data_IF_359054963010
#
_entry.id   IF_359054963010
#
_cell.length_a   1.000
_cell.length_b   1.000
_cell.length_c   1.000
_cell.angle_alpha   90.00
_cell.angle_beta   90.00
_cell.angle_gamma   90.00
#
_symmetry.space_group_name_H-M   'P 1'
#
loop_
_entity.id
_entity.type
_entity.pdbx_description
1 polymer ?
#
# COMPACT_ATOMS: atom_id res chain seq x y z
N UNK A 1 -10.36 -9.02 -6.59
CA UNK A 1 -11.08 -10.46 -7.15
C UNK A 1 -12.24 -11.08 -6.06
N UNK A 2 -12.31 -10.07 -5.01
CA UNK A 2 -13.34 -10.40 -3.98
C UNK A 2 -13.75 -9.39 -3.63
N UNK A 3 -15.52 -9.10 -2.75
CA UNK A 3 -15.77 -7.57 -2.77
C UNK A 3 -16.32 -7.98 -0.99
N UNK A 4 -16.81 -8.82 -1.00
CA UNK A 4 -16.82 -9.37 0.60
C UNK A 4 -16.36 -10.31 1.61
N UNK A 5 -15.22 -9.81 1.85
CA UNK A 5 -14.19 -9.01 2.27
C UNK A 5 -13.35 -8.71 0.89
N UNK A 6 -13.17 -7.25 0.55
CA UNK A 6 -12.42 -6.64 -0.26
C UNK A 6 -11.53 -7.02 -0.73
N UNK A 7 -11.07 -7.77 -1.62
CA UNK A 7 -9.57 -8.56 -2.03
C UNK A 7 -9.72 -7.66 -3.38
N UNK A 8 -8.14 -7.29 -3.50
CA UNK A 8 -7.65 -6.84 -4.96
C UNK A 8 -6.30 -8.03 -5.22
N UNK A 9 -5.80 -8.29 -6.56
CA UNK A 9 -5.19 -8.93 -6.87
C UNK A 9 -4.30 -8.33 -8.13
N UNK A 10 -3.10 -8.04 -8.50
CA UNK A 10 -2.16 -7.21 -9.55
C UNK A 10 -0.97 -8.09 -10.07
N UNK A 11 -1.06 -8.24 -11.02
CA UNK A 11 0.37 -9.16 -11.70
C UNK A 11 0.68 -7.84 -12.64
N UNK A 12 2.08 -7.82 -12.37
CA UNK A 12 2.93 -7.05 -13.40
C UNK A 12 4.15 -7.30 -14.12
N UNK A 13 4.36 -7.50 -15.54
CA UNK A 13 5.52 -7.87 -15.70
C UNK A 13 6.40 -6.49 -16.48
N UNK A 14 7.61 -6.64 -16.88
CA UNK A 14 8.68 -5.74 -17.39
C UNK A 14 9.54 -6.60 -18.14
N UNK A 15 9.26 -6.94 -19.41
CA UNK A 15 9.67 -7.92 -20.68
C UNK A 15 11.64 -7.86 -20.24
N UNK A 16 11.77 -6.52 -20.80
CA UNK A 16 13.13 -6.10 -21.08
C UNK A 16 13.92 -6.32 -19.99
N UNK A 17 13.61 -5.82 -18.84
CA UNK A 17 14.35 -6.39 -17.42
C UNK A 17 13.98 -7.40 -16.86
N UNK A 18 13.25 -8.69 -17.69
CA UNK A 18 12.70 -9.94 -17.23
C UNK A 18 12.27 -10.00 -15.67
N UNK A 19 11.44 -8.80 -15.15
CA UNK A 19 10.84 -8.55 -13.96
C UNK A 19 9.22 -9.17 -14.14
N UNK A 20 9.06 -9.94 -12.97
CA UNK A 20 7.64 -10.22 -12.12
C UNK A 20 7.24 -10.28 -10.81
N UNK A 21 6.15 -9.44 -10.93
CA UNK A 21 6.02 -9.06 -9.75
C UNK A 21 4.09 -8.86 -9.52
N UNK A 22 4.09 -10.13 -8.56
CA UNK A 22 2.70 -10.40 -8.51
C UNK A 22 2.20 -10.03 -7.01
N UNK A 23 0.57 -9.19 -6.58
CA UNK A 23 0.57 -8.59 -5.43
C UNK A 23 -1.26 -9.76 -5.19
N UNK A 24 -1.16 -10.21 -3.76
CA UNK A 24 -2.63 -10.00 -3.51
C UNK A 24 -2.46 -8.89 -2.08
N UNK A 25 -3.84 -8.49 -1.98
CA UNK A 25 -3.75 -7.21 -1.06
C UNK A 25 -5.21 -7.17 -0.55
N UNK A 26 -5.48 -6.97 0.85
CA UNK A 26 -6.30 -6.89 1.57
C UNK A 26 -6.23 -6.18 2.70
N UNK A 27 -7.71 -4.90 3.21
CA UNK A 27 -7.21 -4.00 4.44
C UNK A 27 -8.22 -5.12 5.63
N UNK A 28 -7.85 -4.85 6.54
CA UNK A 28 -8.40 -4.90 8.04
C UNK A 28 -8.74 -3.62 8.85
N UNK A 29 -9.44 -2.47 8.57
CA UNK A 29 -9.70 -1.64 9.55
C UNK A 29 -10.05 -1.23 10.65
N UNK A 30 -9.22 -0.53 11.54
CA UNK A 30 -9.89 -0.83 13.33
C UNK A 30 -9.73 0.94 13.57
N UNK A 31 -11.12 0.82 14.14
CA UNK A 31 -11.35 2.40 14.22
C UNK A 31 -10.81 2.30 15.87
N UNK A 32 -10.20 3.44 16.49
CA UNK A 32 -9.99 3.68 17.32
C UNK A 32 -9.61 5.28 17.90
N UNK A 33 -10.32 4.97 19.21
CA UNK A 33 -10.27 6.87 20.01
C UNK A 33 -9.21 6.49 21.12
N UNK A 34 -8.47 7.59 21.12
CA UNK A 34 -7.53 7.93 22.48
C UNK A 34 -8.21 9.11 23.25
N UNK A 35 -7.80 9.16 24.18
CA UNK A 35 -8.48 9.98 25.67
C UNK A 35 -6.95 10.80 25.78
N UNK A 36 -6.53 11.54 25.68
CA UNK A 36 -5.07 12.44 26.10
C UNK A 36 -4.82 13.63 27.78
N UNK A 37 -4.89 13.64 28.64
CA UNK A 37 -4.53 14.18 29.83
C UNK A 37 -3.35 15.04 29.47
N UNK A 38 -3.68 16.50 29.40
CA UNK A 38 -2.18 16.97 29.63
C UNK A 38 -2.21 18.09 30.49
N UNK A 39 -1.36 17.95 31.52
CA UNK A 39 -1.28 18.48 32.63
C UNK A 39 -0.43 19.86 32.43
N UNK A 40 -1.30 21.46 32.88
CA UNK A 40 -0.29 22.60 32.32
C UNK A 40 0.30 22.93 33.90
N UNK A 41 0.92 23.41 33.34
CA UNK A 41 1.91 23.99 34.98
C UNK A 41 1.54 25.76 34.90
N UNK A 42 0.79 25.89 33.78
CA UNK A 42 0.71 27.68 33.97
C UNK A 42 -0.15 28.28 34.78
N UNK A 43 -1.38 27.30 35.22
CA UNK A 43 -2.12 28.25 36.44
C UNK A 43 -2.17 27.10 37.70
N UNK A 44 -2.00 28.04 38.93
CA UNK A 44 -1.76 27.78 40.32
C UNK A 44 -2.59 26.69 40.73
N UNK A 45 -3.85 26.36 40.04
CA UNK A 45 -4.67 25.58 40.24
C UNK A 45 -4.13 23.91 38.73
N UNK A 46 -3.94 23.17 39.52
CA UNK A 46 -3.24 21.79 38.60
C UNK A 46 -4.42 21.24 37.38
N UNK A 47 -4.63 22.17 36.51
CA UNK A 47 -6.12 22.01 35.50
C UNK A 47 -5.08 21.37 34.26
N UNK A 48 -6.19 20.43 33.90
CA UNK A 48 -5.84 19.33 32.97
C UNK A 48 -6.53 19.51 31.69
N UNK A 49 -5.94 19.51 30.49
CA UNK A 49 -6.94 19.86 29.05
C UNK A 49 -6.75 18.21 28.47
N UNK A 50 -7.90 17.97 28.47
CA UNK A 50 -8.14 16.69 27.41
C UNK A 50 -8.28 16.93 26.22
N UNK A 51 -7.67 15.94 25.31
CA UNK A 51 -7.90 16.12 23.83
C UNK A 51 -7.80 14.52 23.42
N UNK A 52 -9.16 14.28 22.79
CA UNK A 52 -10.04 13.38 22.12
C UNK A 52 -9.26 13.24 20.93
N UNK A 53 -8.32 12.10 20.58
CA UNK A 53 -7.90 12.45 19.31
C UNK A 53 -8.43 10.59 18.53
N UNK A 54 -8.98 10.86 17.33
CA UNK A 54 -9.41 9.72 16.56
C UNK A 54 -8.92 9.43 15.33
N UNK A 55 -8.31 7.91 15.05
CA UNK A 55 -7.80 7.62 14.27
C UNK A 55 -8.02 6.12 13.99
N UNK A 56 -7.74 5.41 12.31
CA UNK A 56 -7.99 4.45 12.32
C UNK A 56 -6.65 3.81 11.59
N UNK A 57 -6.23 2.76 12.10
CA UNK A 57 -5.17 1.76 12.09
C UNK A 57 -5.84 0.45 11.09
N UNK A 58 -4.96 0.60 9.36
CA UNK A 58 -5.54 0.08 8.61
C UNK A 58 -4.30 -1.19 8.85
N UNK A 59 -4.43 -2.39 9.09
CA UNK A 59 -3.52 -3.49 8.77
C UNK A 59 -3.53 -3.65 7.30
N UNK A 60 -2.93 -3.58 6.63
CA UNK A 60 -2.78 -4.10 5.24
C UNK A 60 -2.43 -5.51 5.02
N UNK A 61 -3.28 -6.29 4.49
CA UNK A 61 -2.81 -8.25 4.55
C UNK A 61 -2.69 -8.79 3.09
N UNK A 62 -1.61 -9.94 2.97
CA UNK A 62 -1.53 -10.83 1.67
C UNK A 62 -0.16 -10.42 0.99
N UNK A 63 0.58 -10.72 -0.10
CA UNK A 63 2.00 -11.60 -0.29
C UNK A 63 2.02 -10.49 -1.35
N UNK A 64 2.78 -9.62 -1.30
CA UNK A 64 3.69 -9.52 -2.24
C UNK A 64 5.09 -10.16 -3.15
N UNK A 65 4.72 -10.84 -4.45
CA UNK A 65 6.35 -11.23 -4.85
C UNK A 65 6.98 -10.63 -5.78
N UNK A 66 8.03 -10.26 -6.24
CA UNK A 66 8.83 -9.83 -6.98
C UNK A 66 9.78 -10.88 -7.76
N UNK A 67 10.07 -10.96 -8.72
CA UNK A 67 10.98 -11.94 -8.84
C UNK A 67 11.72 -11.59 -10.69
N UNK A 68 12.87 -11.66 -9.52
CA UNK A 68 14.21 -10.86 -10.65
C UNK A 68 14.11 -12.16 -11.44
N UNK A 69 13.90 -12.32 -13.12
CA UNK A 69 14.31 -13.54 -13.73
C UNK A 69 15.48 -14.13 -14.26
N UNK A 70 15.95 -12.89 -14.34
CA UNK A 70 17.50 -13.20 -14.57
C UNK A 70 18.37 -13.48 -13.77
N UNK A 71 18.41 -12.51 -12.12
CA UNK A 71 18.80 -13.66 -11.36
C UNK A 71 18.42 -15.00 -10.37
N UNK A 72 17.58 -15.32 -11.17
CA UNK A 72 16.57 -16.18 -10.04
C UNK A 72 16.10 -15.98 -9.43
N UNK A 73 16.22 -15.46 -9.12
CA UNK A 73 15.52 -14.89 -7.22
C UNK A 73 14.23 -14.31 -7.13
N UNK A 74 13.49 -14.90 -5.96
CA UNK A 74 12.21 -14.67 -5.75
C UNK A 74 12.24 -13.93 -4.19
N UNK A 75 11.58 -12.40 -4.22
CA UNK A 75 11.72 -11.97 -3.18
C UNK A 75 9.77 -11.71 -2.52
N UNK A 76 9.82 -12.28 -1.43
CA UNK A 76 8.73 -12.38 -0.93
C UNK A 76 8.79 -10.90 0.32
N UNK A 77 7.77 -10.47 0.10
CA UNK A 77 7.63 -9.04 1.36
C UNK A 77 6.47 -8.90 1.89
N UNK A 78 6.03 -7.93 3.03
CA UNK A 78 4.79 -8.09 3.70
C UNK A 78 4.53 -6.62 3.36
N UNK A 79 3.75 -5.93 4.26
CA UNK A 79 3.27 -4.67 3.75
C UNK A 79 3.24 -3.55 5.37
N UNK A 80 3.27 -2.24 5.21
CA UNK A 80 3.25 -2.20 6.48
C UNK A 80 1.96 -1.38 6.52
N UNK A 81 1.70 -1.73 8.12
CA UNK A 81 0.22 -0.65 8.14
C UNK A 81 0.18 0.93 7.64
N UNK A 82 -1.36 1.35 7.51
CA UNK A 82 -1.69 2.87 7.11
C UNK A 82 -2.17 3.07 9.07
N UNK A 83 -1.42 4.44 9.22
CA UNK A 83 -2.37 4.88 10.55
C UNK A 83 -3.15 6.16 9.85
N UNK A 84 -4.35 6.42 9.81
CA UNK A 84 -5.34 7.95 9.25
C UNK A 84 -5.71 8.45 10.54
N UNK A 85 -5.06 9.59 10.79
CA UNK A 85 -5.82 10.40 11.74
C UNK A 85 -7.18 11.62 11.82
N UNK A 86 -7.52 11.84 12.05
CA UNK A 86 -8.74 12.33 11.83
C UNK A 86 -8.86 13.69 12.97
N UNK A 87 -8.85 13.81 14.46
CA UNK A 87 -8.73 14.51 14.89
C UNK A 87 -7.71 14.58 15.95
N UNK A 88 -6.72 15.71 16.40
CA UNK A 88 -7.62 16.59 16.17
C UNK A 88 -6.44 17.04 14.78
N UNK A 89 -5.82 16.91 13.92
CA UNK A 89 -4.72 16.91 13.25
C UNK A 89 -5.37 15.52 12.07
N UNK A 90 -5.67 16.24 10.77
CA UNK A 90 -5.69 14.88 10.14
C UNK A 90 -4.55 14.65 9.47
N UNK A 91 -4.37 13.49 9.08
CA UNK A 91 -2.71 13.01 8.36
C UNK A 91 -3.17 11.63 8.10
N UNK A 92 -1.66 11.07 7.11
CA UNK A 92 -1.90 9.61 6.94
C UNK A 92 -0.42 9.33 7.11
N UNK A 93 0.04 7.86 8.17
CA UNK A 93 1.61 7.76 8.11
C UNK A 93 1.46 5.93 7.79
N UNK A 94 2.29 5.84 7.28
CA UNK A 94 3.16 4.36 6.55
C UNK A 94 3.91 3.85 8.60
N UNK A 95 3.49 2.66 8.97
CA UNK A 95 3.96 2.42 10.11
C UNK A 95 4.50 0.94 9.86
N UNK A 96 5.60 0.55 11.15
CA UNK A 96 5.42 -1.24 11.36
C UNK A 96 6.64 -1.62 10.95
N UNK A 97 6.79 -2.97 10.99
CA UNK A 97 7.82 -3.88 10.34
C UNK A 97 7.80 -4.47 9.00
N UNK A 98 8.40 -4.17 7.66
CA UNK A 98 8.59 -4.33 6.23
C UNK A 98 9.67 -5.61 6.38
N UNK A 99 9.39 -7.01 6.37
CA UNK A 99 10.35 -7.82 5.47
C UNK A 99 10.44 -8.28 3.91
N UNK A 100 11.59 -7.85 3.77
CA UNK A 100 11.56 -8.63 2.10
C UNK A 100 12.77 -9.74 2.40
N UNK A 101 12.61 -10.49 1.71
CA UNK A 101 13.02 -11.83 2.15
C UNK A 101 13.52 -12.49 0.57
N UNK A 102 14.71 -13.07 0.46
CA UNK A 102 15.31 -13.56 -1.23
C UNK A 102 14.84 -15.19 -0.54
N UNK A 103 14.20 -15.79 -1.48
CA UNK A 103 14.02 -17.21 -1.25
C UNK A 103 15.41 -18.45 -1.25
N UNK A 104 16.18 -17.92 -2.48
CA UNK A 104 17.03 -18.76 -2.89
C UNK A 104 18.50 -18.61 -2.08
N UNK A 105 18.72 -16.94 -1.81
CA UNK A 105 20.05 -16.77 -1.33
C UNK A 105 19.70 -16.79 0.14
N UNK A 106 18.31 -16.76 1.08
CA UNK A 106 18.21 -16.31 2.43
C UNK A 106 18.50 -15.48 3.01
N UNK A 107 18.54 -14.30 2.46
CA UNK A 107 19.02 -12.80 2.25
C UNK A 107 17.86 -12.42 2.93
N UNK A 108 17.80 -11.28 4.04
CA UNK A 108 16.67 -10.61 4.61
C UNK A 108 16.30 -9.20 4.70
N UNK A 109 16.21 -8.32 4.52
CA UNK A 109 16.05 -6.76 4.77
C UNK A 109 14.68 -7.01 5.94
N UNK A 110 14.99 -6.08 6.94
CA UNK A 110 14.11 -5.44 7.96
C UNK A 110 14.16 -4.21 8.33
N UNK A 111 13.19 -3.99 7.97
CA UNK A 111 12.76 -2.31 8.00
C UNK A 111 11.52 -1.50 9.20
N UNK A 112 11.91 -0.72 9.63
CA UNK A 112 11.07 -0.05 10.66
C UNK A 112 10.56 0.67 10.63
N UNK A 113 8.81 0.98 9.95
CA UNK A 113 9.18 2.41 9.97
C UNK A 113 8.76 2.96 11.21
N UNK A 114 9.15 4.00 12.03
CA UNK A 114 8.93 4.80 12.90
C UNK A 114 7.58 5.35 12.83
N UNK A 115 6.74 4.69 13.43
CA UNK A 115 5.48 6.09 13.92
C UNK A 115 5.84 6.38 14.82
N UNK A 116 5.15 7.78 15.08
CA UNK A 116 5.67 8.74 15.70
C UNK A 116 4.44 8.74 16.75
N UNK A 117 5.06 8.48 18.08
CA UNK A 117 3.96 8.65 19.56
C UNK A 117 2.84 9.66 18.99
N UNK A 118 1.45 9.72 19.65
CA UNK A 118 0.91 10.91 19.44
C UNK A 118 1.13 12.38 19.41
N UNK A 119 1.85 12.71 21.02
CA UNK A 119 2.91 13.64 21.36
C UNK A 119 3.30 14.02 20.10
N UNK A 120 4.47 13.29 19.99
CA UNK A 120 5.34 13.52 18.84
C UNK A 120 4.93 14.13 17.37
N UNK A 121 3.40 13.38 17.38
CA UNK A 121 3.06 14.03 15.75
C UNK A 121 3.38 15.77 16.03
N UNK A 122 2.88 16.17 17.14
CA UNK A 122 3.19 18.05 17.55
C UNK A 122 4.61 18.56 17.24
N UNK A 123 5.21 17.83 17.78
CA UNK A 123 6.98 18.34 17.76
C UNK A 123 7.46 18.29 16.79
N UNK A 124 7.41 17.53 15.47
CA UNK A 124 7.94 17.24 14.41
C UNK A 124 9.33 17.05 13.98
N UNK A 125 9.94 15.70 14.96
CA UNK A 125 11.67 15.61 14.72
C UNK A 125 11.39 14.56 14.48
N UNK A 126 10.57 13.30 14.38
CA UNK A 126 10.79 12.00 13.47
C UNK A 126 9.87 11.48 12.05
N UNK A 127 9.07 12.85 11.93
CA UNK A 127 7.82 12.25 10.65
C UNK A 127 9.20 11.18 9.56
N UNK A 128 8.36 9.87 9.72
CA UNK A 128 8.43 9.38 7.90
C UNK A 128 10.47 9.07 8.18
N UNK A 129 10.57 8.69 9.42
CA UNK A 129 11.59 8.04 9.78
C UNK A 129 11.98 6.53 9.66
N UNK A 130 12.79 5.81 8.69
CA UNK A 130 12.81 4.47 8.67
C UNK A 130 14.24 3.70 9.05
N UNK A 131 14.49 2.51 9.98
CA UNK A 131 15.56 2.16 10.62
C UNK A 131 15.46 0.85 10.11
N UNK A 132 16.82 0.26 9.75
CA UNK A 132 16.74 -1.53 9.52
C UNK A 132 17.81 -2.31 9.30
N UNK A 133 17.86 -3.39 8.54
CA UNK A 133 19.05 -4.18 8.40
C UNK A 133 18.94 -4.72 7.41
N UNK A 134 20.06 -5.45 6.95
CA UNK A 134 20.28 -6.54 5.78
C UNK A 134 20.66 -7.63 6.33
N UNK A 135 20.40 -8.94 6.50
CA UNK A 135 20.94 -10.43 7.19
C UNK A 135 20.45 -11.32 6.46
N UNK A 136 21.67 -12.41 6.50
CA UNK A 136 21.38 -13.88 6.57
C UNK A 136 20.66 -14.79 7.23
N UNK A 137 19.72 -14.88 6.76
CA UNK A 137 18.63 -15.70 7.87
C UNK A 137 19.00 -17.17 8.35
N UNK A 138 20.28 -17.65 7.56
CA UNK A 138 20.60 -18.70 8.31
C UNK A 138 21.13 -18.60 9.63
N UNK A 139 22.40 -17.55 9.18
CA UNK A 139 23.35 -17.30 10.58
C UNK A 139 22.65 -16.41 11.48
N UNK A 140 21.34 -15.07 11.09
CA UNK A 140 21.28 -14.11 12.03
C UNK A 140 22.62 -12.91 11.84
N UNK A 141 23.40 -13.08 10.90
CA UNK A 141 24.73 -11.79 10.68
C UNK A 141 24.17 -10.72 10.12
N UNK A 142 24.07 -10.05 10.23
CA UNK A 142 24.37 -8.61 9.99
C UNK A 142 25.18 -8.03 9.14
N UNK A 143 24.66 -7.65 7.69
CA UNK A 143 25.64 -7.28 6.66
C UNK A 143 25.38 -5.60 6.84
N UNK A 144 24.06 -5.38 6.74
CA UNK A 144 24.25 -3.90 6.69
C UNK A 144 23.03 -3.62 7.70
N UNK A 145 23.36 -2.25 8.41
CA UNK A 145 22.67 -1.20 8.52
C UNK A 145 21.77 -0.32 8.17
N UNK A 146 20.60 0.17 7.83
CA UNK A 146 19.49 0.98 7.19
C UNK A 146 19.01 2.10 7.61
N UNK A 147 18.99 3.06 7.44
CA UNK A 147 18.58 4.27 8.18
C UNK A 147 18.06 5.45 7.40
N UNK A 148 17.06 6.49 7.34
CA UNK A 148 16.84 7.69 6.82
C UNK A 148 15.64 8.05 6.88
N UNK A 149 15.10 8.60 6.01
CA UNK A 149 13.63 9.01 5.67
C UNK A 149 13.16 8.29 4.17
N UNK A 150 11.84 7.75 4.27
CA UNK A 150 11.48 6.57 3.65
C UNK A 150 10.83 8.30 2.02
N UNK A 151 10.51 9.40 2.47
CA UNK A 151 10.31 10.29 1.68
C UNK A 151 11.35 11.26 1.10
N UNK A 152 12.53 10.88 2.06
CA UNK A 152 13.86 11.86 1.06
C UNK A 152 14.98 10.87 0.69
N UNK A 153 15.61 10.29 1.74
CA UNK A 153 16.83 9.46 1.71
C UNK A 153 17.01 8.25 2.72
N UNK A 154 17.22 7.16 1.70
CA UNK A 154 17.75 6.07 2.45
C UNK A 154 18.86 5.51 2.68
N UNK A 155 19.64 5.56 3.40
CA UNK A 155 20.97 4.93 3.58
C UNK A 155 21.18 3.50 3.98
N UNK A 156 22.36 2.76 3.46
CA UNK A 156 22.90 1.55 3.99
C UNK A 156 24.17 2.12 4.26
N UNK A 157 24.65 1.19 5.69
CA UNK A 157 25.95 1.36 6.21
C UNK A 157 26.65 -0.42 5.97
N UNK A 158 27.39 -0.73 5.24
CA UNK A 158 27.92 -1.93 5.18
C UNK A 158 28.84 -2.50 6.48
N UNK A 159 28.07 -2.94 7.36
CA UNK A 159 28.97 -3.18 8.93
C UNK A 159 30.08 -3.98 8.52
N UNK A 160 30.99 -4.86 7.37
CA UNK A 160 32.21 -5.28 7.20
C UNK A 160 33.14 -3.79 7.32
N UNK A 161 33.20 -3.35 6.22
CA UNK A 161 33.62 -2.19 5.92
C UNK A 161 33.61 -0.87 6.42
N UNK A 162 32.21 -0.43 7.36
CA UNK A 162 32.17 0.79 7.61
C UNK A 162 31.45 1.73 6.77
N UNK A 163 31.32 1.54 5.20
CA UNK A 163 31.24 2.66 4.59
C UNK A 163 29.43 2.84 4.15
N UNK A 164 29.05 3.54 4.07
CA UNK A 164 27.98 4.35 3.79
C UNK A 164 27.31 5.06 2.27
N UNK A 165 26.36 4.30 1.92
CA UNK A 165 25.84 4.97 0.44
C UNK A 165 24.25 5.24 0.70
N UNK A 166 24.01 5.91 -0.18
CA UNK A 166 22.34 6.42 -0.54
C UNK A 166 22.29 5.08 -1.52
N UNK A 167 21.35 4.43 -0.89
CA UNK A 167 20.43 3.68 -1.93
C UNK A 167 19.15 3.66 -2.46
N UNK A 168 18.39 4.75 -1.55
CA UNK A 168 17.34 5.57 -2.37
C UNK A 168 17.44 7.17 -1.92
N UNK A 169 17.08 7.48 -2.86
CA UNK A 169 16.60 9.32 -2.96
C UNK A 169 15.59 9.37 -3.92
N UNK A 170 14.59 9.51 -2.62
CA UNK A 170 13.33 10.41 -3.58
C UNK A 170 12.67 11.20 -4.18
N UNK A 171 13.85 11.83 -4.20
CA UNK A 171 13.68 13.44 -5.09
C UNK A 171 13.74 13.23 -6.50
N UNK A 172 15.33 11.71 -6.87
CA UNK A 172 15.52 11.41 -8.00
C UNK A 172 14.55 10.40 -8.39
N UNK A 173 14.36 9.55 -7.73
CA UNK A 173 13.42 8.44 -7.94
C UNK A 173 11.66 8.69 -8.30
N UNK A 174 11.01 9.77 -8.23
CA UNK A 174 9.91 10.71 -8.14
C UNK A 174 9.93 10.88 -9.26
N UNK A 175 10.81 12.56 -9.65
CA UNK A 175 11.06 13.79 -10.62
C UNK A 175 10.42 12.96 -11.84
N UNK A 176 11.13 11.37 -12.26
CA UNK A 176 10.55 10.94 -13.57
C UNK A 176 9.70 10.25 -13.49
N UNK A 177 8.93 10.25 -12.64
CA UNK A 177 7.54 9.33 -12.48
C UNK A 177 6.28 10.25 -13.48
N UNK A 178 6.16 9.52 -14.76
CA UNK A 178 5.03 10.34 -15.49
C UNK A 178 3.84 9.43 -15.09
N UNK A 179 2.62 10.33 -15.00
CA UNK A 179 0.86 9.43 -14.98
C UNK A 179 1.01 8.91 -16.22
N UNK A 180 0.96 7.48 -16.30
CA UNK A 180 0.26 7.06 -17.34
C UNK A 180 -1.16 7.70 -17.87
N UNK A 181 -1.03 7.66 -19.32
CA UNK A 181 -2.71 8.32 -20.11
C UNK A 181 -3.09 6.78 -20.73
N UNK A 182 -4.33 7.49 -21.06
CA UNK A 182 -5.23 6.32 -22.08
C UNK A 182 -4.90 7.08 -23.37
N UNK A 183 -4.37 5.78 -24.42
CA UNK A 183 -4.08 6.54 -25.27
C UNK A 183 -5.45 5.98 -26.38
N UNK A 184 -6.20 5.15 -26.44
CA UNK A 184 -7.19 4.66 -27.23
C UNK A 184 -8.05 4.62 -26.34
N UNK A 185 -9.57 5.53 -25.95
CA UNK A 185 -10.24 5.30 -24.94
C UNK A 185 -11.34 4.49 -25.25
N UNK A 186 -11.52 4.02 -26.69
CA UNK A 186 -12.55 2.72 -27.04
C UNK A 186 -11.90 1.57 -27.34
N UNK A 187 -10.52 1.36 -26.65
CA UNK A 187 -10.38 -0.19 -25.99
C UNK A 187 -10.33 -0.19 -24.72
N UNK A 188 -10.83 0.75 -23.76
CA UNK A 188 -10.59 0.14 -22.37
C UNK A 188 -12.25 0.40 -22.23
N UNK A 189 -12.25 -1.21 -21.62
CA UNK A 189 -13.69 -2.19 -21.39
C UNK A 189 -14.45 -1.04 -20.21
N UNK A 190 -15.84 -1.18 -20.23
CA UNK A 190 -16.84 -0.77 -19.23
C UNK A 190 -16.53 -1.15 -18.10
N UNK A 191 -16.00 -1.97 -17.60
CA UNK A 191 -15.74 -2.93 -16.45
C UNK A 191 -14.55 -2.34 -15.74
N UNK A 192 -13.61 -1.52 -16.87
CA UNK A 192 -12.22 -0.89 -16.34
C UNK A 192 -12.62 0.51 -15.27
N UNK A 193 -11.58 0.29 -14.05
CA UNK A 193 -11.93 1.44 -12.96
C UNK A 193 -12.02 3.10 -13.62
N UNK A 194 -11.07 3.13 -14.76
CA UNK A 194 -11.36 4.45 -14.92
C UNK A 194 -12.75 4.78 -15.95
N UNK A 195 -13.40 3.90 -16.49
CA UNK A 195 -14.49 3.71 -16.64
C UNK A 195 -15.40 3.67 -15.60
N UNK A 196 -16.06 2.80 -14.83
CA UNK A 196 -16.68 2.82 -13.38
C UNK A 196 -16.59 3.45 -12.93
N UNK A 197 -15.55 4.94 -12.49
CA UNK A 197 -15.30 5.60 -11.68
C UNK A 197 -15.50 6.87 -12.48
N UNK A 198 -15.82 6.93 -13.61
CA UNK A 198 -15.49 8.52 -14.28
C UNK A 198 -16.50 9.39 -13.72
N UNK A 199 -17.73 9.74 -13.68
CA UNK A 199 -18.73 10.21 -13.01
C UNK A 199 -18.00 10.64 -11.77
N UNK A 200 -17.80 9.64 -10.87
CA UNK A 200 -17.40 10.11 -9.53
C UNK A 200 -16.44 10.78 -9.41
N UNK A 201 -15.47 10.74 -10.12
CA UNK A 201 -14.37 11.11 -10.22
C UNK A 201 -14.24 12.65 -11.51
N UNK A 202 -14.80 12.89 -11.88
CA UNK A 202 -15.14 14.23 -12.53
C UNK A 202 -16.21 14.81 -11.20
N UNK A 203 -16.95 14.59 -11.12
CA UNK A 203 -17.16 15.55 -9.64
C UNK A 203 -16.05 15.64 -8.69
N UNK A 204 -15.90 14.64 -7.83
CA UNK A 204 -14.44 15.20 -7.05
C UNK A 204 -13.81 16.28 -7.66
N UNK A 205 -13.28 16.58 -9.11
CA UNK A 205 -12.41 16.97 -9.51
C UNK A 205 -12.98 18.43 -9.49
N UNK A 206 -14.64 18.44 -9.98
CA UNK A 206 -15.01 19.46 -9.93
C UNK A 206 -15.52 20.32 -8.95
N UNK A 207 -15.46 19.49 -7.60
CA UNK A 207 -15.98 19.96 -6.05
C UNK A 207 -17.32 19.97 -6.37
N UNK A 208 -18.08 19.02 -7.07
CA UNK A 208 -19.49 18.57 -7.48
C UNK A 208 -20.01 17.58 -6.37
N UNK A 209 -20.36 17.68 -4.75
CA UNK A 209 -19.85 16.70 -4.30
C UNK A 209 -21.63 15.90 -4.71
N UNK A 210 -22.65 16.44 -4.75
CA UNK A 210 -23.88 15.96 -5.26
C UNK A 210 -23.98 14.89 -6.19
N UNK A 211 -23.51 15.69 -7.30
CA UNK A 211 -22.99 14.36 -8.61
C UNK A 211 -21.73 13.35 -8.44
N UNK A 212 -21.20 13.99 -7.43
CA UNK A 212 -19.56 12.72 -6.92
C UNK A 212 -20.65 11.64 -6.17
N UNK A 213 -21.75 11.73 -5.15
CA UNK A 213 -22.74 10.99 -4.58
C UNK A 213 -23.47 10.18 -5.14
N UNK A 214 -24.04 10.90 -6.27
CA UNK A 214 -24.99 10.17 -7.18
C UNK A 214 -24.41 9.29 -8.05
N UNK A 215 -23.25 9.69 -8.58
CA UNK A 215 -22.77 8.51 -9.40
C UNK A 215 -21.80 7.15 -9.01
N UNK A 216 -21.63 7.65 -7.68
CA UNK A 216 -21.19 6.85 -6.69
C UNK A 216 -22.90 5.44 -6.27
N UNK A 217 -23.70 6.29 -5.85
CA UNK A 217 -24.81 5.57 -5.60
C UNK A 217 -24.91 4.67 -6.65
N UNK A 218 -25.18 4.99 -7.81
CA UNK A 218 -25.34 4.61 -9.42
C UNK A 218 -24.49 3.20 -9.07
N UNK A 219 -23.11 3.53 -9.43
CA UNK A 219 -22.30 2.08 -9.83
C UNK A 219 -22.96 1.10 -8.52
N UNK A 220 -22.98 1.83 -7.23
CA UNK A 220 -23.09 0.75 -6.27
C UNK A 220 -24.50 -0.14 -6.15
N UNK A 221 -25.27 0.25 -6.71
CA UNK A 221 -26.81 -0.13 -7.12
C UNK A 221 -26.49 -1.13 -8.15
N UNK A 222 -25.44 -0.55 -9.26
CA UNK A 222 -25.63 -1.95 -10.53
C UNK A 222 -24.56 -3.05 -10.09
N UNK A 223 -24.12 -2.71 -8.93
CA UNK A 223 -23.29 -4.10 -8.54
C UNK A 223 -24.17 -4.86 -7.49
N UNK A 224 -25.20 -4.07 -6.55
CA UNK A 224 -26.03 -4.62 -5.96
C UNK A 224 -26.84 -5.42 -6.66
N UNK A 225 -27.60 -4.57 -7.56
CA UNK A 225 -28.46 -6.00 -8.47
C UNK A 225 -27.62 -7.35 -9.57
N UNK A 226 -26.65 -6.85 -9.86
CA UNK A 226 -25.46 -7.80 -10.62
C UNK A 226 -25.27 -8.92 -9.84
N UNK A 227 -25.00 -8.37 -8.30
CA UNK A 227 -25.13 -9.12 -7.30
C UNK A 227 -26.40 -10.16 -7.35
N UNK A 228 -27.23 -9.94 -6.82
CA UNK A 228 -28.60 -10.12 -6.78
C UNK A 228 -28.95 -10.99 -8.11
N UNK A 229 -29.00 -10.60 -9.02
CA UNK A 229 -29.24 -11.71 -10.49
C UNK A 229 -28.30 -12.91 -10.25
N UNK A 230 -27.02 -12.76 -9.47
CA UNK A 230 -26.03 -14.09 -9.81
C UNK A 230 -26.60 -15.02 -8.32
N UNK A 231 -26.88 -14.62 -7.55
CA UNK A 231 -27.18 -15.18 -6.65
C UNK A 231 -28.58 -15.95 -7.04
N UNK A 232 -29.74 -15.24 -7.18
CA UNK A 232 -30.74 -15.79 -7.76
C UNK A 232 -30.74 -16.80 -9.14
N UNK A 233 -29.81 -17.27 -9.81
CA UNK A 233 -29.39 -17.82 -10.83
C UNK A 233 -28.30 -18.98 -10.09
N UNK A 234 -27.67 -18.80 -9.08
CA UNK A 234 -26.91 -19.75 -8.43
C UNK A 234 -25.56 -20.20 -9.10
N UNK A 235 -25.31 -18.39 -10.10
CA UNK A 235 -24.10 -18.33 -10.55
C UNK A 235 -23.05 -18.06 -9.58
N UNK A 236 -21.69 -18.53 -9.37
CA UNK A 236 -20.52 -17.53 -8.44
C UNK A 236 -19.84 -16.96 -9.03
N UNK A 237 -19.75 -16.00 -8.91
CA UNK A 237 -17.90 -14.85 -9.70
C UNK A 237 -16.55 -15.29 -9.51
N UNK A 238 -16.48 -15.64 -10.83
CA UNK A 238 -15.03 -16.04 -11.56
C UNK A 238 -14.62 -14.41 -11.79
N UNK A 239 -13.29 -14.25 -10.52
CA UNK A 239 -11.98 -13.41 -11.32
C UNK A 239 -11.62 -13.74 -12.91
N UNK A 240 -11.60 -12.47 -13.59
CA UNK A 240 -11.29 -12.92 -14.90
C UNK A 240 -9.88 -13.46 -14.96
N UNK A 241 -8.80 -12.54 -14.17
CA UNK A 241 -7.43 -12.82 -14.46
C UNK A 241 -6.44 -13.46 -13.71
N UNK A 242 -7.34 -14.02 -12.17
CA UNK A 242 -6.21 -14.76 -11.26
C UNK A 242 -7.57 -16.18 -10.90
N UNK A 243 -6.60 -17.26 -10.64
CA UNK A 243 -6.96 -18.12 -10.08
C UNK A 243 -6.93 -17.75 -8.54
N UNK A 244 -7.93 -18.16 -7.56
CA UNK A 244 -7.85 -17.38 -6.01
C UNK A 244 -8.41 -18.93 -5.84
N UNK A 245 -7.19 -19.10 -4.63
CA UNK A 245 -7.59 -19.96 -3.23
C UNK A 245 -8.03 -19.28 -1.72
N UNK A 246 -8.34 -19.78 -1.17
CA UNK A 246 -8.91 -18.79 -0.14
C UNK A 246 -8.10 -19.98 1.30
N UNK A 247 -7.14 -19.66 1.97
CA UNK A 247 -6.06 -20.62 2.79
C UNK A 247 -6.28 -19.82 3.94
N UNK A 248 -7.95 -20.68 4.49
CA UNK A 248 -8.24 -19.62 6.06
C UNK A 248 -8.80 -18.69 5.89
N UNK A 249 -7.85 -18.34 6.73
CA UNK A 249 -8.35 -16.32 6.55
C UNK A 249 -7.11 -15.66 5.55
N UNK A 250 -6.28 -16.03 4.83
CA UNK A 250 -5.81 -15.78 3.73
C UNK A 250 -6.45 -15.85 2.57
N UNK A 251 -5.52 -15.09 1.42
CA UNK A 251 -5.88 -15.00 0.23
C UNK A 251 -4.66 -15.82 -0.90
N UNK A 252 -4.77 -16.58 -1.16
CA UNK A 252 -3.68 -16.82 -2.63
C UNK A 252 -4.18 -17.21 -3.40
N UNK A 253 -3.29 -16.13 -4.71
CA UNK A 253 -3.61 -15.22 -5.66
C UNK A 253 -3.23 -15.54 -6.69
N UNK A 254 -3.23 -16.64 -7.90
CA UNK A 254 -2.32 -16.92 -9.02
C UNK A 254 -2.75 -16.18 -10.37
N UNK A 255 -1.71 -15.23 -11.03
CA UNK A 255 -2.18 -15.26 -12.44
C UNK A 255 -2.43 -16.29 -13.39
N UNK A 256 -3.45 -16.32 -13.97
CA UNK A 256 -3.89 -17.00 -14.80
C UNK A 256 -2.88 -16.78 -16.20
N UNK A 257 -2.40 -15.97 -16.54
CA UNK A 257 -1.59 -15.72 -17.68
C UNK A 257 0.50 -15.18 -16.85
N UNK A 258 1.28 -16.02 -17.78
CA UNK A 258 2.35 -15.61 -17.38
C UNK A 258 2.71 -14.33 -17.54
N UNK A 259 2.00 -13.61 -18.48
CA UNK A 259 2.48 -12.34 -19.04
C UNK A 259 1.39 -11.21 -18.97
N UNK A 260 1.02 -10.56 -18.76
CA UNK A 260 0.32 -8.94 -18.71
C UNK A 260 0.27 -8.14 -20.21
N UNK A 261 -0.61 -8.76 -20.93
CA UNK A 261 -0.32 -7.96 -22.34
C UNK A 261 -0.54 -6.42 -22.07
N UNK A 262 0.03 -5.81 -23.17
CA UNK A 262 0.06 -4.71 -23.36
C UNK A 262 -1.27 -3.91 -23.42
N UNK A 263 -1.80 -3.20 -22.27
CA UNK A 263 -2.64 -2.07 -22.05
C UNK A 263 -2.79 -0.88 -22.74
N UNK A 264 -4.20 -0.20 -23.05
CA UNK A 264 -3.86 0.82 -24.41
C UNK A 264 -3.24 2.63 -23.24
N UNK A 265 -2.52 2.01 -22.16
CA UNK A 265 -1.70 2.74 -21.91
C UNK A 265 -0.28 3.40 -22.51
N UNK A 266 0.11 5.02 -22.55
CA UNK A 266 1.36 5.09 -22.65
C UNK A 266 1.51 5.94 -21.21
N UNK A 267 2.95 5.81 -21.17
CA UNK A 267 3.69 6.59 -20.36
C UNK A 267 4.55 7.70 -21.00
N UNK A 268 3.62 9.15 -20.99
CA UNK A 268 4.33 10.16 -21.60
C UNK A 268 5.90 10.30 -21.81
N UNK A 269 6.64 10.57 -22.59
CA UNK A 269 7.74 11.14 -23.02
C UNK A 269 8.63 12.38 -21.67
#
# INVERSE_FOLDING_TARGET
ISHHPPVSALHATHEKENIDVTFCQYFTPKFRVIHINIKTKLIQSGSYFEIEGAYVDVEVKGKRVVKLLNQKETYEMNQPRLVMTFLPVTGAHWAGKIVIKCLETGLEAELQLLSDSFLSRFTGNNKRSIKGKIFESSSGRRLYELFGQWDRTVTAKNLKTGEVEVIYNASENIAELKTPIVKNMQEVSESESAMVWSEVSEGIMKQEWEKAREGKRDVEEKQRESRRQREASGQSWIPKHFSVVRAGKDWDCVPLQPRVPQAPIVVPL
#
